data_IF_819553116149
#
_entry.id   IF_819553116149
#
_cell.length_a   1.000
_cell.length_b   1.000
_cell.length_c   1.000
_cell.angle_alpha   90.00
_cell.angle_beta   90.00
_cell.angle_gamma   90.00
#
_symmetry.space_group_name_H-M   'P 1'
#
loop_
_entity.id
_entity.type
_entity.pdbx_description
1 polymer ?
#
# COMPACT_ATOMS: atom_id res chain seq x y z
N UNK A 1 3.80 16.13 -9.00
CA UNK A 1 2.32 14.86 -8.90
C UNK A 1 1.28 15.32 -9.45
N UNK A 2 0.29 15.99 -8.11
CA UNK A 2 -1.04 17.04 -8.35
C UNK A 2 -0.61 18.23 -9.44
N UNK A 3 0.25 19.14 -9.27
CA UNK A 3 -0.06 19.70 -10.49
C UNK A 3 0.48 19.14 -12.11
N UNK A 4 0.51 18.15 -12.14
CA UNK A 4 1.14 17.40 -13.44
C UNK A 4 -0.52 16.55 -13.84
N UNK A 5 -1.81 16.86 -12.89
CA UNK A 5 -3.08 16.65 -13.60
C UNK A 5 -3.47 15.33 -12.61
N UNK A 6 -2.62 14.93 -11.70
CA UNK A 6 -2.93 13.56 -10.73
C UNK A 6 -4.50 14.18 -9.91
N UNK A 7 -5.33 13.58 -10.09
CA UNK A 7 -6.59 14.23 -8.88
C UNK A 7 -6.37 13.61 -7.63
N UNK A 8 -4.94 12.56 -6.99
CA UNK A 8 -4.86 12.08 -6.29
C UNK A 8 -3.25 11.53 -6.02
N UNK A 9 -2.44 11.62 -5.31
CA UNK A 9 -1.33 11.00 -5.14
C UNK A 9 -0.83 10.53 -3.52
N UNK A 10 -0.48 9.48 -3.63
CA UNK A 10 -0.10 8.81 -2.39
C UNK A 10 1.61 8.41 -2.28
N UNK A 11 2.06 8.92 -1.41
CA UNK A 11 3.71 8.53 -0.84
C UNK A 11 3.61 7.78 0.41
N UNK A 12 4.43 6.74 -0.44
CA UNK A 12 4.81 5.40 0.77
C UNK A 12 5.71 5.81 1.25
N UNK A 13 6.12 5.79 2.74
CA UNK A 13 6.85 5.94 3.57
C UNK A 13 7.06 4.97 4.35
N UNK A 14 6.09 3.69 4.66
CA UNK A 14 6.03 2.79 5.14
C UNK A 14 7.33 1.40 5.54
N UNK A 15 8.31 2.00 5.10
CA UNK A 15 9.89 1.22 5.11
C UNK A 15 10.49 1.67 6.19
N UNK A 16 9.99 3.03 6.95
CA UNK A 16 11.08 3.62 8.52
C UNK A 16 10.61 2.91 9.39
N UNK A 17 11.08 2.30 10.22
CA UNK A 17 10.74 1.61 12.14
C UNK A 17 10.83 2.55 12.70
N UNK A 18 10.73 3.52 12.98
CA UNK A 18 10.40 4.53 14.09
C UNK A 18 8.96 4.94 13.89
N UNK A 19 8.63 5.30 12.45
CA UNK A 19 7.36 5.82 12.19
C UNK A 19 6.92 5.17 10.66
N UNK A 20 6.19 3.82 10.34
CA UNK A 20 5.83 3.34 8.93
C UNK A 20 4.54 4.33 8.83
N UNK A 21 4.96 5.66 7.99
CA UNK A 21 3.25 5.54 7.64
C UNK A 21 3.35 6.21 5.93
N UNK A 22 2.28 6.48 5.36
CA UNK A 22 2.12 6.70 4.36
C UNK A 22 1.32 8.13 3.95
N UNK A 23 1.65 9.21 2.74
CA UNK A 23 1.13 10.15 2.81
C UNK A 23 0.04 10.04 1.25
N UNK A 24 -1.10 10.52 1.97
CA UNK A 24 -2.00 10.48 0.90
C UNK A 24 -2.59 12.26 0.73
N UNK A 25 -2.64 12.98 -0.06
CA UNK A 25 -3.04 14.25 -1.11
C UNK A 25 -3.99 14.20 -2.27
N UNK A 26 -4.84 14.72 -2.26
CA UNK A 26 -5.60 14.80 -3.21
C UNK A 26 -5.63 16.30 -3.91
N UNK A 27 -6.33 16.55 -5.53
CA UNK A 27 -5.92 17.68 -5.86
C UNK A 27 -7.03 19.15 -4.98
N UNK A 28 -8.11 18.59 -4.09
CA UNK A 28 -8.45 19.65 -3.28
C UNK A 28 -7.55 19.61 -2.31
N UNK A 29 -6.81 19.20 -1.81
CA UNK A 29 -5.90 19.85 -0.68
C UNK A 29 -6.20 19.13 0.37
N UNK A 30 -7.09 17.75 0.65
CA UNK A 30 -7.27 17.08 1.35
C UNK A 30 -5.71 16.01 2.12
N UNK A 31 -5.23 16.45 3.02
CA UNK A 31 -3.82 15.34 3.13
C UNK A 31 -4.96 14.60 4.78
N UNK A 32 -3.95 13.51 4.14
CA UNK A 32 -3.91 12.39 5.43
C UNK A 32 -2.66 11.62 5.60
N UNK A 33 -2.55 11.15 6.86
CA UNK A 33 -1.70 10.42 6.80
C UNK A 33 -2.07 9.49 7.54
N UNK A 34 -1.48 8.25 6.40
CA UNK A 34 -1.90 6.66 6.99
C UNK A 34 -0.82 5.90 7.91
N UNK A 35 -1.30 5.65 9.04
CA UNK A 35 -0.50 5.46 9.97
C UNK A 35 -0.48 3.80 9.47
N UNK A 36 1.15 3.03 10.02
CA UNK A 36 1.13 1.80 9.59
C UNK A 36 1.75 0.70 10.16
N UNK A 37 1.73 0.01 10.45
CA UNK A 37 2.99 -0.58 11.29
C UNK A 37 4.34 -1.88 10.87
N UNK A 38 5.33 -1.87 11.33
CA UNK A 38 6.24 -2.39 10.42
C UNK A 38 5.71 -3.89 10.11
N UNK A 39 5.54 -4.62 9.13
CA UNK A 39 4.85 -5.75 9.00
C UNK A 39 5.60 -6.60 9.01
N UNK A 40 6.71 -7.11 8.83
CA UNK A 40 7.54 -8.60 8.51
C UNK A 40 8.94 -8.01 7.76
N UNK A 41 9.32 -8.86 7.05
CA UNK A 41 10.93 -8.85 6.21
C UNK A 41 10.60 -8.11 5.64
N UNK A 42 11.59 -7.37 4.72
CA UNK A 42 11.78 -6.45 3.49
C UNK A 42 11.29 -8.01 2.65
N UNK A 43 10.02 -7.31 1.73
CA UNK A 43 9.66 -8.36 0.87
C UNK A 43 9.66 -7.69 -0.86
N UNK A 44 10.23 -8.75 -1.96
CA UNK A 44 9.97 -7.86 -2.81
C UNK A 44 8.42 -7.59 -3.24
N UNK A 45 8.38 -6.88 -3.97
CA UNK A 45 6.73 -6.42 -4.80
C UNK A 45 5.85 -5.92 -3.94
N UNK A 46 6.07 -5.26 -2.94
CA UNK A 46 5.25 -4.95 -1.67
C UNK A 46 4.59 -3.57 -2.63
N UNK A 47 5.55 -2.73 -3.18
CA UNK A 47 4.67 -1.81 -4.54
C UNK A 47 3.40 -1.73 -5.15
N UNK A 48 3.99 -2.97 -5.90
CA UNK A 48 3.73 -3.63 -7.17
C UNK A 48 1.74 -4.11 -6.27
N UNK A 49 2.26 -4.63 -5.38
CA UNK A 49 0.38 -5.27 -4.92
C UNK A 49 -0.44 -4.08 -4.35
N UNK A 50 0.92 -3.31 -3.82
CA UNK A 50 0.42 -1.98 -3.19
C UNK A 50 -0.90 -1.30 -4.47
N UNK A 51 -0.06 -1.12 -5.72
CA UNK A 51 -0.87 -0.44 -6.71
C UNK A 51 -1.69 -1.25 -7.10
N UNK A 52 -1.78 -2.50 -7.92
CA UNK A 52 -2.51 -3.33 -8.18
C UNK A 52 -3.66 -3.66 -7.25
N UNK A 53 -3.63 -3.52 -5.89
CA UNK A 53 -4.75 -3.64 -5.05
C UNK A 53 -5.67 -2.20 -4.79
N UNK A 54 -5.04 -1.10 -4.90
CA UNK A 54 -5.85 0.19 -5.35
C UNK A 54 -6.61 0.27 -6.70
N UNK A 55 -6.06 -0.43 -7.43
CA UNK A 55 -6.27 -0.54 -8.78
C UNK A 55 -7.65 -1.55 -8.95
N UNK A 56 -7.67 -2.64 -8.41
CA UNK A 56 -8.52 -3.19 -7.77
C UNK A 56 -9.67 -2.61 -6.94
N UNK A 57 -9.58 -2.02 -5.90
CA UNK A 57 -10.84 -1.76 -5.53
C UNK A 57 -11.43 -0.54 -5.70
N UNK A 58 -10.54 0.61 -6.87
CA UNK A 58 -11.32 1.67 -8.18
C UNK A 58 -12.45 0.91 -9.13
N UNK A 59 -11.72 -0.27 -9.06
CA UNK A 59 -12.22 -0.69 -10.49
C UNK A 59 -13.98 -1.18 -10.00
N UNK A 60 -14.27 -1.28 -8.44
CA UNK A 60 -14.97 -1.80 -7.85
C UNK A 60 -16.05 -0.41 -6.62
N UNK A 61 -15.77 0.65 -7.46
CA UNK A 61 -16.44 1.93 -7.04
C UNK A 61 -16.11 2.16 -6.04
N UNK A 62 -15.06 1.85 -5.56
CA UNK A 62 -14.48 2.53 -3.93
C UNK A 62 -14.03 3.72 -4.05
N UNK A 63 -14.06 4.73 -3.20
CA UNK A 63 -13.98 6.39 -3.45
C UNK A 63 -12.07 5.93 -3.25
N UNK A 64 -11.33 7.14 -4.05
CA UNK A 64 -10.00 6.89 -3.82
C UNK A 64 -9.44 6.81 -2.70
N UNK A 65 -9.84 7.88 -1.77
CA UNK A 65 -8.61 7.53 -0.17
C UNK A 65 -9.20 6.19 0.09
N UNK A 66 -10.26 5.81 0.05
CA UNK A 66 -11.22 4.04 0.61
C UNK A 66 -10.02 3.22 0.16
N UNK A 67 -9.90 3.04 -1.13
CA UNK A 67 -9.23 2.79 -1.84
C UNK A 67 -7.58 2.45 -1.56
N UNK A 68 -6.76 3.42 -1.13
CA UNK A 68 -5.97 3.55 -0.45
C UNK A 68 -5.81 2.79 0.52
N UNK A 69 -6.88 2.77 1.39
CA UNK A 69 -6.83 2.88 2.86
C UNK A 69 -6.55 1.02 2.71
N UNK A 70 -7.87 0.79 2.20
CA UNK A 70 -8.24 -0.61 1.63
C UNK A 70 -6.72 -1.93 1.25
N UNK A 71 -6.17 -0.94 0.50
CA UNK A 71 -4.83 -1.24 -0.15
C UNK A 71 -3.77 -1.76 0.33
N UNK A 72 -3.63 -0.67 1.45
CA UNK A 72 -3.04 -0.60 2.81
C UNK A 72 -2.85 -1.55 3.31
N UNK A 73 -4.18 -1.92 4.01
CA UNK A 73 -4.17 -3.12 4.84
C UNK A 73 -4.22 -4.23 4.16
N UNK A 74 -4.56 -4.57 2.92
CA UNK A 74 -4.62 -5.40 2.32
C UNK A 74 -3.08 -5.86 1.97
N UNK A 75 -2.20 -5.14 1.46
CA UNK A 75 -0.57 -5.02 1.31
C UNK A 75 0.06 -5.82 2.64
N UNK A 76 -0.20 -4.54 3.69
CA UNK A 76 -0.04 -5.42 4.96
C UNK A 76 -0.34 -6.98 5.68
N UNK A 77 -1.31 -7.02 5.24
CA UNK A 77 -1.79 -8.75 5.15
C UNK A 77 -0.97 -9.56 4.49
N UNK A 78 -1.03 -9.17 3.49
CA UNK A 78 0.00 -9.91 1.90
C UNK A 78 1.93 -10.13 3.17
N UNK A 79 1.66 -9.11 3.37
CA UNK A 79 3.79 -8.82 4.06
C UNK A 79 3.31 -9.64 5.39
N UNK A 80 2.17 -9.72 6.53
CA UNK A 80 2.73 -10.53 7.26
C UNK A 80 2.32 -12.24 7.67
N UNK A 81 1.78 -12.55 6.00
CA UNK A 81 1.17 -13.76 6.13
C UNK A 81 2.10 -14.31 4.82
N UNK A 82 3.05 -13.90 4.55
CA UNK A 82 4.09 -14.29 3.77
C UNK A 82 4.88 -15.79 3.70
N UNK A 83 4.95 -16.02 2.53
CA UNK A 83 5.08 -17.61 2.63
C UNK A 83 6.91 -17.99 1.71
N UNK A 84 7.21 -18.62 2.49
CA UNK A 84 8.81 -19.35 2.47
C UNK A 84 7.96 -20.15 1.11
N UNK A 85 8.95 -20.37 -0.20
CA UNK A 85 8.95 -20.92 -1.40
C UNK A 85 10.68 -21.42 -1.66
N UNK A 86 10.63 -22.91 -2.29
CA UNK A 86 12.08 -23.44 -2.06
C UNK A 86 12.97 -22.99 -2.37
N UNK A 87 13.99 -23.06 -1.47
CA UNK A 87 15.41 -21.89 -1.26
C UNK A 87 15.15 -20.89 -1.04
N UNK A 88 14.20 -20.86 0.20
CA UNK A 88 14.46 -19.76 1.32
C UNK A 88 14.05 -18.48 0.52
N UNK A 89 13.43 -18.20 -0.49
CA UNK A 89 13.08 -17.31 -1.04
C UNK A 89 11.79 -16.80 -0.47
N UNK A 90 12.14 -15.44 0.18
CA UNK A 90 10.01 -15.20 0.77
C UNK A 90 9.54 -14.16 -0.03
N UNK A 91 8.11 -14.65 -0.06
CA UNK A 91 7.42 -13.51 -1.22
C UNK A 91 6.15 -13.32 -0.55
N UNK A 92 5.14 -12.25 -0.73
CA UNK A 92 4.10 -11.77 -0.56
C UNK A 92 3.20 -13.12 -0.75
N UNK A 93 2.38 -13.16 0.34
CA UNK A 93 0.93 -13.59 0.25
C UNK A 93 -0.40 -13.39 -0.23
N UNK A 94 -1.04 -13.27 -1.63
CA UNK A 94 -2.14 -13.11 -1.67
C UNK A 94 -3.58 -13.29 -1.90
N UNK A 95 -3.50 -14.51 -1.23
CA UNK A 95 -4.59 -15.49 -0.91
C UNK A 95 -5.20 -16.05 0.38
N UNK A 96 -4.55 -15.08 1.12
CA UNK A 96 -5.51 -14.91 2.51
C UNK A 96 -5.99 -12.93 3.02
#
# INVERSE_FOLDING_TARGET
MLELGCVAAVLTGGHRKDRPADLYMDKDGDIQWLEGEFSGPDLHGTGCVFSAAIAAYLAHSIPIYAAVQKAKLFTARAISSHITLDGDVKTLNLIR
#
